data_IF_828506712617
#
_entry.id   IF_828506712617
#
_cell.length_a   1.000
_cell.length_b   1.000
_cell.length_c   1.000
_cell.angle_alpha   90.00
_cell.angle_beta   90.00
_cell.angle_gamma   90.00
#
_symmetry.space_group_name_H-M   'P 1'
#
loop_
_entity.id
_entity.type
_entity.pdbx_description
1 polymer ?
#
# COMPACT_ATOMS: atom_id res chain seq x y z
N UNK A 1 -38.86 26.99 -39.95
CA UNK A 1 -39.07 25.74 -38.58
C UNK A 1 -37.64 25.07 -38.63
N UNK A 2 -37.03 24.63 -37.94
CA UNK A 2 -35.73 24.71 -37.38
C UNK A 2 -35.69 23.04 -36.44
N UNK A 3 -35.84 21.79 -36.73
CA UNK A 3 -35.40 21.33 -35.59
C UNK A 3 -34.36 21.18 -34.77
N UNK A 4 -34.12 21.57 -33.94
CA UNK A 4 -33.15 21.17 -33.04
C UNK A 4 -33.24 19.71 -32.40
N UNK A 5 -32.37 19.06 -33.24
CA UNK A 5 -32.52 17.79 -33.07
C UNK A 5 -30.99 17.48 -31.64
N UNK A 6 -31.71 16.84 -30.24
CA UNK A 6 -30.82 17.31 -29.01
C UNK A 6 -29.80 15.61 -29.62
N UNK A 7 -28.90 15.79 -29.48
CA UNK A 7 -27.57 15.22 -29.44
C UNK A 7 -28.12 14.15 -28.05
N UNK A 8 -28.75 13.06 -28.31
CA UNK A 8 -28.10 12.16 -27.19
C UNK A 8 -26.82 11.76 -26.22
N UNK A 9 -26.76 12.28 -24.99
CA UNK A 9 -25.96 11.82 -24.04
C UNK A 9 -25.75 10.37 -24.65
N UNK A 10 -24.85 9.85 -24.98
CA UNK A 10 -24.37 8.70 -25.65
C UNK A 10 -23.60 8.49 -23.85
N UNK A 11 -23.73 7.66 -23.04
CA UNK A 11 -23.18 7.48 -22.12
C UNK A 11 -21.99 6.65 -22.57
N UNK A 12 -21.11 6.66 -22.71
CA UNK A 12 -19.82 6.01 -23.49
C UNK A 12 -19.61 5.18 -21.98
N UNK A 13 -19.49 3.74 -22.19
CA UNK A 13 -19.33 2.95 -21.00
C UNK A 13 -17.46 2.90 -20.97
N UNK A 14 -17.11 3.28 -19.84
CA UNK A 14 -15.88 3.57 -19.79
C UNK A 14 -14.93 2.21 -19.13
N UNK A 15 -13.52 2.53 -18.97
CA UNK A 15 -12.69 1.36 -18.33
C UNK A 15 -12.96 1.32 -17.30
N UNK A 16 -13.55 2.05 -16.49
CA UNK A 16 -14.21 1.81 -14.83
C UNK A 16 -15.41 1.10 -15.07
N UNK A 17 -16.45 1.36 -15.39
CA UNK A 17 -17.56 1.05 -15.33
C UNK A 17 -17.21 -1.00 -16.04
N UNK A 18 -16.70 -1.09 -16.60
CA UNK A 18 -15.51 -2.11 -17.33
C UNK A 18 -15.24 -3.03 -16.13
N UNK A 19 -14.77 -2.08 -15.32
CA UNK A 19 -13.82 -2.74 -14.55
C UNK A 19 -14.41 -3.18 -13.01
N UNK A 20 -15.78 -2.35 -12.68
CA UNK A 20 -16.43 -2.68 -12.06
C UNK A 20 -17.22 -3.86 -12.20
N UNK A 21 -17.94 -3.88 -13.09
CA UNK A 21 -18.81 -4.92 -13.85
C UNK A 21 -17.81 -6.34 -13.29
N UNK A 22 -16.96 -6.46 -13.80
CA UNK A 22 -15.71 -7.56 -13.45
C UNK A 22 -15.55 -7.95 -12.48
N UNK A 23 -15.47 -6.67 -11.73
CA UNK A 23 -15.13 -6.57 -9.95
C UNK A 23 -17.16 -8.13 -9.50
N UNK A 24 -17.79 -6.59 -9.86
CA UNK A 24 -19.10 -7.31 -8.95
C UNK A 24 -19.12 -8.95 -9.76
N UNK A 25 -19.03 -9.34 -10.92
CA UNK A 25 -19.07 -10.77 -11.53
C UNK A 25 -18.52 -11.29 -10.75
N UNK A 26 -17.19 -11.56 -10.35
CA UNK A 26 -16.45 -12.05 -9.44
C UNK A 26 -16.55 -11.80 -7.96
N UNK A 27 -17.51 -11.41 -7.67
CA UNK A 27 -17.63 -11.28 -6.21
C UNK A 27 -17.96 -12.87 -5.17
N UNK A 28 -17.51 -12.81 -4.15
CA UNK A 28 -18.06 -14.16 -3.41
C UNK A 28 -18.26 -13.57 -1.77
N UNK A 29 -19.74 -13.72 -1.75
CA UNK A 29 -20.19 -13.26 -0.80
C UNK A 29 -19.63 -13.95 0.87
N UNK A 30 -19.44 -14.97 0.85
CA UNK A 30 -18.94 -15.62 2.26
C UNK A 30 -17.14 -15.61 2.07
N UNK A 31 -16.40 -15.21 0.89
CA UNK A 31 -15.27 -14.95 0.75
C UNK A 31 -15.19 -13.47 1.65
N UNK A 32 -16.09 -12.30 1.21
CA UNK A 32 -16.46 -10.92 1.59
C UNK A 32 -16.37 -10.87 3.56
N UNK A 33 -17.30 -11.67 3.68
CA UNK A 33 -17.39 -11.87 5.10
C UNK A 33 -16.04 -12.44 6.14
N UNK A 34 -15.42 -13.54 5.48
CA UNK A 34 -14.08 -13.68 6.03
C UNK A 34 -13.43 -13.09 5.84
N UNK A 35 -13.11 -12.03 4.57
CA UNK A 35 -12.36 -10.94 4.43
C UNK A 35 -12.67 -9.46 5.71
N UNK A 36 -14.03 -9.09 5.84
CA UNK A 36 -14.16 -8.41 7.09
C UNK A 36 -14.30 -9.08 8.85
N UNK A 37 -14.07 -10.05 8.33
CA UNK A 37 -13.15 -10.53 9.95
C UNK A 37 -12.13 -10.20 10.25
N UNK A 38 -11.15 -10.31 9.29
CA UNK A 38 -9.74 -10.02 9.30
C UNK A 38 -9.60 -8.55 9.25
N UNK A 39 -10.30 -8.04 8.88
CA UNK A 39 -10.24 -6.40 8.71
C UNK A 39 -11.41 -5.99 9.12
N UNK A 40 -11.24 -5.58 10.28
CA UNK A 40 -12.40 -4.74 11.29
C UNK A 40 -12.55 -3.27 11.06
N UNK A 41 -13.38 -2.56 10.84
CA UNK A 41 -13.54 -1.02 10.59
C UNK A 41 -12.99 -1.20 8.42
N UNK A 42 -12.84 -1.92 7.61
CA UNK A 42 -12.93 -1.86 6.36
C UNK A 42 -14.17 -1.61 5.54
N UNK A 43 -14.00 -0.93 4.93
CA UNK A 43 -15.61 -0.59 4.14
C UNK A 43 -16.01 -1.57 3.03
N UNK A 44 -16.92 -1.69 2.84
CA UNK A 44 -17.99 -2.26 1.34
C UNK A 44 -17.18 -3.24 1.07
N UNK A 45 -16.68 -4.49 1.60
CA UNK A 45 -16.25 -5.60 0.79
C UNK A 45 -16.93 -6.23 0.04
N UNK A 46 -16.57 -6.67 -0.88
CA UNK A 46 -17.64 -7.43 -2.29
C UNK A 46 -16.79 -8.78 -2.40
N UNK A 47 -16.01 -8.82 -1.69
CA UNK A 47 -15.70 -10.81 -1.94
C UNK A 47 -14.41 -11.05 -2.88
N UNK A 48 -14.24 -10.29 -3.82
CA UNK A 48 -12.91 -10.76 -4.71
C UNK A 48 -11.66 -10.96 -4.60
N UNK A 49 -11.53 -12.63 -4.58
CA UNK A 49 -10.35 -12.94 -4.36
C UNK A 49 -8.94 -12.52 -4.95
N UNK A 50 -7.92 -12.25 -4.51
CA UNK A 50 -6.78 -11.15 -4.69
C UNK A 50 -5.98 -12.10 -6.03
N UNK A 51 -5.59 -13.83 -6.21
CA UNK A 51 -5.37 -14.02 -7.67
C UNK A 51 -6.70 -13.15 -8.61
N UNK A 52 -7.91 -12.95 -8.22
CA UNK A 52 -8.88 -12.37 -9.74
C UNK A 52 -8.07 -10.92 -9.74
N UNK A 53 -8.14 -10.13 -9.22
CA UNK A 53 -7.54 -8.65 -8.33
C UNK A 53 -6.17 -8.81 -9.55
N UNK A 54 -5.16 -9.99 -9.28
CA UNK A 54 -4.14 -9.83 -9.66
C UNK A 54 -4.00 -9.70 -11.31
N UNK A 55 -5.26 -10.40 -11.77
CA UNK A 55 -5.57 -10.95 -13.05
C UNK A 55 -5.47 -9.65 -13.51
N UNK A 56 -6.59 -9.04 -13.18
CA UNK A 56 -7.44 -7.78 -13.73
C UNK A 56 -5.99 -6.46 -14.03
N UNK A 57 -5.40 -6.42 -12.81
CA UNK A 57 -4.59 -5.41 -12.82
C UNK A 57 -3.83 -5.29 -13.58
N UNK A 58 -2.97 -6.85 -13.87
CA UNK A 58 -1.85 -7.49 -15.52
C UNK A 58 -2.74 -6.87 -16.65
N UNK A 59 -3.80 -6.95 -16.78
CA UNK A 59 -4.59 -6.27 -18.07
C UNK A 59 -4.70 -4.86 -18.31
N UNK A 60 -5.09 -4.16 -17.02
CA UNK A 60 -5.27 -2.75 -16.54
C UNK A 60 -3.67 -2.23 -17.23
N UNK A 61 -2.67 -2.92 -16.46
CA UNK A 61 -1.30 -2.02 -16.56
C UNK A 61 -0.76 -1.98 -17.64
N UNK A 62 -1.08 -3.41 -18.86
CA UNK A 62 -0.77 -3.76 -19.91
C UNK A 62 -1.24 -2.42 -21.28
N UNK A 63 -2.41 -1.90 -21.02
CA UNK A 63 -3.14 -0.97 -21.92
C UNK A 63 -3.16 0.39 -21.26
N UNK A 64 -3.54 0.45 -20.45
CA UNK A 64 -3.20 2.55 -19.80
C UNK A 64 -3.56 2.46 -18.53
N UNK A 65 -2.11 1.98 -18.17
CA UNK A 65 -2.56 2.25 -16.04
C UNK A 65 -2.84 3.49 -15.63
N UNK A 66 -2.25 4.46 -16.11
CA UNK A 66 -2.60 6.35 -16.21
C UNK A 66 -3.89 6.16 -16.16
N UNK A 67 -4.76 5.78 -17.36
CA UNK A 67 -6.11 6.58 -17.70
C UNK A 67 -6.84 5.74 -16.44
N UNK A 68 -6.79 4.34 -15.78
CA UNK A 68 -7.17 3.69 -15.17
C UNK A 68 -7.36 4.72 -13.64
N UNK A 69 -6.00 4.63 -13.69
CA UNK A 69 -6.01 5.38 -12.05
C UNK A 69 -6.35 7.10 -12.13
N UNK A 70 -6.57 8.01 -13.36
CA UNK A 70 -6.81 9.39 -13.28
C UNK A 70 -8.61 9.24 -13.00
N UNK A 71 -9.05 7.91 -13.40
CA UNK A 71 -10.80 7.89 -12.71
C UNK A 71 -10.98 6.69 -12.08
N UNK A 72 -10.15 5.88 -11.44
CA UNK A 72 -10.22 5.11 -10.30
C UNK A 72 -11.41 5.28 -9.36
N UNK A 73 -12.32 4.07 -9.19
CA UNK A 73 -13.53 4.74 -8.20
C UNK A 73 -12.46 3.68 -6.66
N UNK A 74 -13.08 4.47 -5.35
CA UNK A 74 -12.70 4.20 -4.53
C UNK A 74 -14.09 3.63 -3.99
N UNK A 75 -15.31 3.22 -4.24
CA UNK A 75 -16.61 2.73 -3.56
C UNK A 75 -16.39 1.46 -2.95
N UNK A 76 -15.65 0.84 -3.09
CA UNK A 76 -15.52 -0.61 -2.99
C UNK A 76 -13.94 -1.17 -1.99
N UNK A 77 -13.44 -1.69 -1.11
CA UNK A 77 -12.55 -2.32 -0.67
C UNK A 77 -11.65 -2.79 -1.55
N UNK A 78 -11.89 -3.44 -2.32
CA UNK A 78 -11.65 -4.52 -3.72
C UNK A 78 -10.93 -3.04 -4.86
N UNK A 79 -11.63 -2.11 -4.86
CA UNK A 79 -11.34 -0.96 -6.17
C UNK A 79 -9.99 -0.29 -5.79
N UNK A 80 -9.93 -0.59 -4.30
CA UNK A 80 -8.81 0.60 -3.62
C UNK A 80 -7.85 -0.54 -3.85
N UNK A 81 -7.88 -1.31 -3.44
CA UNK A 81 -7.12 -2.64 -3.38
C UNK A 81 -6.42 -2.95 -4.97
N UNK A 82 -7.42 -3.20 -6.18
CA UNK A 82 -6.75 -3.16 -7.32
C UNK A 82 -6.29 -1.82 -7.75
N UNK A 83 -6.47 -1.09 -7.24
CA UNK A 83 -5.37 0.29 -7.75
C UNK A 83 -3.91 -0.07 -7.41
N UNK A 84 -3.69 -0.12 -5.87
CA UNK A 84 -2.32 -0.27 -5.68
C UNK A 84 -1.21 -1.73 -6.40
N UNK A 85 -2.57 -2.65 -6.61
CA UNK A 85 -2.22 -3.69 -7.42
C UNK A 85 -1.76 -3.38 -8.68
N UNK A 86 -2.36 -2.58 -9.66
CA UNK A 86 -2.14 -1.87 -10.71
C UNK A 86 -0.96 -1.03 -10.75
N UNK A 87 -0.67 -0.42 -10.14
CA UNK A 87 0.50 0.79 -9.54
C UNK A 87 1.70 -0.76 -9.61
N UNK A 88 1.98 -1.86 -8.72
CA UNK A 88 2.90 -2.41 -9.03
C UNK A 88 3.16 -3.43 -9.72
N UNK A 89 2.12 -3.05 -11.19
CA UNK A 89 2.44 -3.77 -12.38
C UNK A 89 2.64 -2.69 -13.44
N UNK A 90 2.66 -1.17 -13.41
CA UNK A 90 2.78 -0.01 -14.21
C UNK A 90 4.27 0.00 -14.92
N UNK A 91 4.01 0.00 -15.61
CA UNK A 91 5.77 0.65 -16.27
C UNK A 91 5.74 1.71 -17.32
N UNK A 92 6.97 2.28 -17.06
CA UNK A 92 7.22 3.44 -17.42
C UNK A 92 8.40 4.61 -16.34
N UNK A 93 8.52 5.74 -16.57
CA UNK A 93 9.43 6.17 -16.04
C UNK A 93 8.81 5.94 -14.29
N UNK A 94 10.17 6.25 -13.33
CA UNK A 94 9.73 5.75 -12.07
C UNK A 94 9.16 7.22 -11.22
N UNK A 95 9.50 8.56 -12.06
CA UNK A 95 8.65 9.31 -11.42
C UNK A 95 7.04 9.47 -11.39
N UNK A 96 6.71 9.25 -12.99
CA UNK A 96 5.52 9.06 -13.05
C UNK A 96 4.45 8.14 -12.13
N UNK A 97 5.19 6.89 -11.78
CA UNK A 97 4.91 5.95 -11.04
C UNK A 97 5.26 6.19 -9.53
N UNK A 98 5.89 7.16 -9.04
CA UNK A 98 6.21 7.23 -7.73
C UNK A 98 5.03 8.57 -7.76
N UNK A 99 4.86 9.40 -8.61
CA UNK A 99 3.68 10.47 -8.12
C UNK A 99 2.22 10.02 -8.40
N UNK A 100 1.74 8.86 -8.83
CA UNK A 100 0.55 8.20 -8.95
C UNK A 100 0.59 7.32 -7.34
N UNK A 101 1.71 6.77 -7.20
CA UNK A 101 1.86 5.49 -5.38
C UNK A 101 1.28 7.45 -4.72
N UNK A 102 2.15 8.71 -4.58
CA UNK A 102 1.75 9.21 -3.46
C UNK A 102 0.13 10.32 -3.74
N UNK A 103 -0.53 9.46 -4.58
CA UNK A 103 -1.60 9.65 -4.77
C UNK A 103 -2.41 8.41 -4.45
N UNK A 104 -1.79 7.54 -3.79
CA UNK A 104 -2.54 5.88 -3.35
C UNK A 104 -2.62 6.15 -2.12
N UNK A 105 -1.18 6.60 -1.99
CA UNK A 105 -1.27 6.36 -0.42
C UNK A 105 -2.27 7.02 0.49
N UNK A 106 -2.46 7.67 0.49
CA UNK A 106 -3.73 8.48 0.95
C UNK A 106 -5.57 7.59 0.89
N UNK A 107 -5.34 6.57 0.46
CA UNK A 107 -6.74 5.83 -0.05
C UNK A 107 -6.26 4.45 0.82
N UNK A 108 -5.07 4.58 1.63
CA UNK A 108 -4.63 3.01 2.72
C UNK A 108 -5.36 3.20 3.56
N UNK A 109 -6.10 2.47 4.31
CA UNK A 109 -6.88 2.35 5.25
C UNK A 109 -7.12 0.93 6.12
N UNK A 110 -6.92 0.35 4.84
CA UNK A 110 -6.80 -1.07 5.87
C UNK A 110 -5.07 -2.21 5.48
N UNK A 111 -4.84 -2.73 6.59
CA UNK A 111 -3.10 -3.47 6.38
C UNK A 111 -3.17 -4.56 5.27
N UNK A 112 -4.70 -4.96 4.66
CA UNK A 112 -4.49 -6.02 3.70
C UNK A 112 -4.26 -4.96 2.00
N UNK A 113 -4.85 -4.13 2.03
CA UNK A 113 -4.63 -3.18 0.86
C UNK A 113 -3.12 -2.95 1.06
N UNK A 114 -2.24 -2.57 1.98
CA UNK A 114 -1.62 -1.51 2.28
C UNK A 114 -0.08 -2.86 2.02
N UNK A 115 -0.35 -3.72 2.16
CA UNK A 115 0.41 -5.15 2.08
C UNK A 115 0.90 -5.86 0.83
N UNK A 116 -0.51 -5.71 0.46
CA UNK A 116 -0.73 -5.92 -0.99
C UNK A 116 -0.01 -5.48 -1.70
N UNK A 117 -0.57 -4.56 -2.28
CA UNK A 117 0.27 -3.34 -3.14
C UNK A 117 1.86 -2.91 -2.61
N UNK A 118 2.54 -3.17 -1.54
CA UNK A 118 3.67 -3.51 -1.38
C UNK A 118 4.39 -3.87 -1.43
N UNK A 119 3.92 -5.20 -1.78
CA UNK A 119 4.59 -7.18 -2.24
C UNK A 119 4.48 -6.85 -3.68
N UNK A 120 3.24 -6.10 -4.07
CA UNK A 120 3.69 -5.89 -5.44
C UNK A 120 4.14 -4.98 -6.34
N UNK A 121 4.94 -4.25 -6.02
CA UNK A 121 5.38 -2.89 -5.97
C UNK A 121 6.99 -3.37 -6.19
N UNK A 122 7.55 -4.52 -7.04
CA UNK A 122 8.83 -4.97 -6.99
C UNK A 122 9.66 -4.12 -7.86
N UNK A 123 9.24 -2.97 -8.90
CA UNK A 123 9.65 -2.04 -9.21
C UNK A 123 11.33 -1.34 -8.16
N UNK A 124 10.59 -1.56 -6.97
CA UNK A 124 11.60 -1.23 -6.06
C UNK A 124 12.50 -1.77 -6.42
N UNK A 125 13.05 -2.72 -6.37
CA UNK A 125 14.21 -3.09 -6.68
C UNK A 125 15.61 -3.31 -7.53
N UNK A 126 14.73 -2.31 -8.73
CA UNK A 126 15.05 -1.89 -9.93
C UNK A 126 15.64 -0.47 -9.17
N UNK A 127 14.47 0.54 -8.88
CA UNK A 127 14.73 2.04 -8.53
C UNK A 127 14.93 2.13 -6.90
N UNK A 128 16.13 1.55 -6.05
CA UNK A 128 15.92 1.27 -4.53
C UNK A 128 16.45 2.97 -4.44
N UNK A 129 16.96 3.69 -4.59
CA UNK A 129 17.48 4.73 -4.16
C UNK A 129 16.25 5.84 -4.27
N UNK A 130 15.96 6.15 -5.64
CA UNK A 130 14.71 7.59 -6.34
C UNK A 130 13.32 6.44 -5.25
N UNK A 131 12.72 5.06 -4.96
CA UNK A 131 12.09 4.83 -4.02
C UNK A 131 12.33 5.03 -2.32
N UNK A 132 13.37 5.01 -2.16
CA UNK A 132 14.05 5.83 -0.70
C UNK A 132 13.59 6.99 -0.59
N UNK A 133 14.18 7.77 -1.40
CA UNK A 133 13.58 9.29 -1.47
C UNK A 133 12.23 9.50 -1.74
N UNK A 134 11.45 8.98 -2.06
CA UNK A 134 10.19 8.89 -2.51
C UNK A 134 9.53 8.78 -0.89
N UNK A 135 10.08 7.54 0.00
CA UNK A 135 9.63 7.21 1.44
C UNK A 135 9.85 8.13 2.10
N UNK A 136 10.98 8.74 2.73
CA UNK A 136 11.49 9.90 3.57
C UNK A 136 10.89 10.86 4.38
N UNK A 137 9.84 11.78 3.52
CA UNK A 137 9.13 12.99 3.44
C UNK A 137 7.91 12.08 4.46
N UNK A 138 7.71 10.54 4.20
CA UNK A 138 6.63 10.51 5.12
C UNK A 138 7.28 9.88 7.16
N UNK A 139 8.93 10.12 7.16
CA UNK A 139 9.40 10.04 8.31
C UNK A 139 8.74 11.33 9.08
N UNK A 140 8.92 11.85 8.27
CA UNK A 140 8.94 13.45 8.69
C UNK A 140 7.48 14.14 9.61
N UNK A 141 7.50 14.14 10.48
CA UNK A 141 5.95 14.75 11.35
C UNK A 141 5.57 15.91 10.73
N UNK A 142 6.81 16.66 10.69
CA UNK A 142 6.08 18.22 9.93
C UNK A 142 6.32 18.13 8.28
N UNK A 143 6.39 17.15 8.05
CA UNK A 143 6.19 17.11 6.29
C UNK A 143 5.14 17.59 5.45
N UNK A 144 4.78 18.81 4.97
CA UNK A 144 3.75 18.83 4.00
C UNK A 144 3.18 17.98 2.36
N UNK A 145 2.64 16.82 2.91
CA UNK A 145 2.31 16.22 1.47
C UNK A 145 1.24 16.12 1.10
N UNK A 146 1.10 16.49 -0.23
CA UNK A 146 0.12 16.31 -0.86
C UNK A 146 -0.94 17.57 -0.24
N UNK A 147 -0.32 19.07 0.32
CA UNK A 147 -0.88 19.60 0.26
C UNK A 147 -1.21 19.43 2.11
N UNK A 148 -1.14 18.51 2.57
CA UNK A 148 -1.46 18.29 4.19
C UNK A 148 -0.72 18.15 4.87
N UNK A 149 -0.77 18.80 5.84
CA UNK A 149 0.33 18.55 7.20
C UNK A 149 0.15 16.72 7.96
N UNK A 150 0.71 16.84 8.55
CA UNK A 150 0.83 15.30 9.28
C UNK A 150 -0.46 14.97 10.20
N UNK A 151 -0.76 16.02 10.99
CA UNK A 151 -1.76 15.67 11.58
C UNK A 151 -3.58 15.78 10.88
N UNK A 152 -3.65 16.02 9.42
CA UNK A 152 -4.61 15.49 8.94
C UNK A 152 -4.96 14.60 7.81
N UNK A 153 -3.60 13.72 7.92
CA UNK A 153 -3.17 12.16 6.91
C UNK A 153 -3.43 10.82 8.26
N UNK A 154 -3.61 9.88 7.30
CA UNK A 154 -3.37 8.62 7.64
C UNK A 154 -2.59 8.54 8.52
N UNK A 155 -1.77 8.68 9.45
CA UNK A 155 -0.35 8.49 9.90
C UNK A 155 -0.12 7.01 10.03
N UNK A 156 -1.13 6.29 10.41
CA UNK A 156 -0.90 4.96 11.07
C UNK A 156 -0.57 3.94 9.57
N UNK A 157 -1.75 4.21 8.78
CA UNK A 157 -0.96 3.40 7.40
C UNK A 157 -0.08 3.94 6.25
N UNK A 158 0.08 5.55 6.25
CA UNK A 158 1.37 6.13 5.51
C UNK A 158 2.70 5.35 6.49
N UNK A 159 3.43 5.44 7.50
CA UNK A 159 3.29 5.11 8.07
C UNK A 159 4.09 3.05 8.02
N UNK A 160 2.85 2.58 7.86
CA UNK A 160 3.03 1.36 8.03
C UNK A 160 3.64 1.02 6.18
N UNK A 161 2.65 1.69 5.40
CA UNK A 161 3.00 1.90 4.16
C UNK A 161 4.58 1.59 4.08
N UNK A 162 5.40 2.79 4.63
CA UNK A 162 7.12 2.79 4.86
C UNK A 162 7.55 1.59 5.55
N UNK A 163 7.03 0.86 6.56
CA UNK A 163 7.85 0.09 7.12
C UNK A 163 7.26 -1.25 6.27
N UNK A 164 6.32 -1.67 5.09
CA UNK A 164 6.67 -2.62 4.68
C UNK A 164 7.31 -2.63 3.45
N UNK A 165 7.34 -1.35 3.03
CA UNK A 165 8.02 -1.31 1.49
C UNK A 165 9.75 -2.00 2.57
N UNK A 166 10.30 -1.23 3.17
CA UNK A 166 11.12 -1.24 3.85
C UNK A 166 11.67 -2.64 4.51
N UNK A 167 10.55 -3.63 5.02
CA UNK A 167 10.50 -4.63 5.21
C UNK A 167 10.68 -5.56 3.87
N UNK A 168 10.01 -5.39 2.67
CA UNK A 168 9.86 -6.17 1.09
C UNK A 168 11.24 -5.76 0.57
N UNK A 169 11.95 -4.47 0.72
CA UNK A 169 13.17 -4.06 -0.57
C UNK A 169 13.92 -3.79 -0.27
N UNK A 170 14.51 -3.11 1.54
CA UNK A 170 15.38 -2.85 2.29
C UNK A 170 16.20 -3.21 2.94
N UNK A 171 15.64 -4.69 3.33
CA UNK A 171 16.51 -5.03 4.42
C UNK A 171 17.81 -6.39 4.04
N UNK A 172 19.00 -5.32 3.42
CA UNK A 172 20.04 -5.85 3.08
C UNK A 172 21.48 -5.22 3.53
N UNK A 173 22.44 -5.32 3.46
CA UNK A 173 23.84 -4.43 4.17
C UNK A 173 23.72 -3.01 3.74
N UNK A 174 23.00 -2.47 2.60
CA UNK A 174 23.15 -1.09 2.02
C UNK A 174 22.18 -0.46 3.16
N UNK A 175 21.44 -1.15 3.77
CA UNK A 175 20.06 -0.01 3.90
C UNK A 175 19.73 -0.55 5.53
N UNK A 176 20.18 -2.31 6.01
CA UNK A 176 19.60 -2.47 7.04
C UNK A 176 19.67 -1.02 8.46
N UNK A 177 20.85 -0.74 8.65
CA UNK A 177 21.09 0.41 9.25
C UNK A 177 20.16 1.98 9.68
N UNK A 178 20.03 2.13 8.85
CA UNK A 178 18.53 3.04 8.23
C UNK A 178 17.63 2.60 8.09
N UNK A 179 17.18 1.22 7.90
CA UNK A 179 15.54 0.69 8.09
C UNK A 179 15.17 0.51 9.75
N UNK A 180 16.47 0.01 10.41
CA UNK A 180 16.24 -0.07 11.87
C UNK A 180 15.99 1.33 12.74
N UNK A 181 16.99 2.14 12.13
CA UNK A 181 16.88 3.43 12.64
C UNK A 181 15.26 4.02 12.28
N UNK A 182 14.84 4.23 11.31
CA UNK A 182 13.54 4.40 10.75
C UNK A 182 12.28 3.65 11.58
N UNK A 183 12.63 2.70 12.02
CA UNK A 183 11.76 1.87 12.77
C UNK A 183 11.52 2.13 14.51
N UNK A 184 12.56 2.48 14.94
CA UNK A 184 12.83 2.92 16.39
C UNK A 184 12.40 4.34 16.10
N UNK A 185 12.07 5.16 14.94
CA UNK A 185 11.65 6.88 15.04
C UNK A 185 9.97 6.49 14.30
N UNK A 186 9.74 5.89 14.09
CA UNK A 186 7.99 5.82 13.36
C UNK A 186 7.32 5.67 14.35
N UNK A 187 7.04 6.87 15.07
CA UNK A 187 6.18 7.46 16.02
C UNK A 187 4.52 7.21 15.82
N UNK A 188 4.24 6.57 16.03
CA UNK A 188 2.59 6.93 16.04
C UNK A 188 1.41 5.27 16.92
N UNK A 189 1.22 5.53 17.31
CA UNK A 189 0.06 4.55 18.46
C UNK A 189 -0.69 3.68 17.80
N UNK A 190 -1.16 4.02 16.41
CA UNK A 190 -1.80 2.95 15.39
C UNK A 190 -1.50 1.40 15.88
N UNK A 191 -1.79 0.52 16.06
CA UNK A 191 -2.03 -1.02 16.00
C UNK A 191 -1.23 -1.40 14.76
N UNK A 192 -1.85 -1.23 13.78
CA UNK A 192 -1.25 -1.68 12.63
C UNK A 192 0.42 -1.30 11.97
N UNK A 193 0.35 0.06 12.21
CA UNK A 193 1.76 0.68 12.29
C UNK A 193 2.52 -0.46 13.21
N UNK A 194 2.73 -0.71 14.27
CA UNK A 194 3.17 -1.13 15.41
C UNK A 194 3.84 -2.84 14.92
N UNK A 195 2.33 -3.29 14.63
CA UNK A 195 2.37 -4.95 14.05
C UNK A 195 3.38 -4.82 12.49
N UNK A 196 3.23 -3.99 12.07
CA UNK A 196 4.25 -3.57 10.67
C UNK A 196 5.48 -3.54 11.10
N UNK A 197 5.95 -2.49 11.79
CA UNK A 197 7.10 -2.54 12.38
C UNK A 197 8.14 -3.74 13.08
N UNK A 198 6.97 -4.44 14.43
CA UNK A 198 6.83 -6.03 14.83
C UNK A 198 8.05 -7.20 13.36
N UNK A 199 6.89 -6.99 12.51
CA UNK A 199 6.85 -8.00 11.52
C UNK A 199 8.51 -7.36 10.68
N UNK A 200 8.17 -5.97 10.65
CA UNK A 200 10.12 -5.97 9.75
C UNK A 200 11.25 -6.35 10.58
N UNK A 201 10.98 -6.38 11.84
CA UNK A 201 12.10 -6.47 12.37
C UNK A 201 12.02 -7.79 12.75
N UNK A 202 10.99 -8.86 12.40
CA UNK A 202 11.55 -10.16 12.26
C UNK A 202 12.47 -10.67 11.40
N UNK A 203 11.59 -10.20 10.16
CA UNK A 203 12.28 -10.52 8.98
C UNK A 203 13.72 -9.99 8.72
N UNK A 204 14.23 -8.76 9.20
CA UNK A 204 15.14 -8.03 9.79
C UNK A 204 15.97 -9.06 10.42
N UNK A 205 15.30 -9.97 11.28
CA UNK A 205 16.37 -10.65 12.13
C UNK A 205 16.93 -11.94 11.20
N UNK A 206 16.14 -12.68 10.21
CA UNK A 206 16.52 -13.67 9.10
C UNK A 206 17.24 -13.01 8.64
N UNK A 207 17.17 -11.87 7.80
CA UNK A 207 18.03 -11.51 6.83
C UNK A 207 19.45 -10.63 7.32
N UNK A 208 19.27 -10.00 8.13
CA UNK A 208 20.29 -9.15 9.30
C UNK A 208 20.64 -9.63 10.50
N UNK A 209 21.33 -10.31 11.01
CA UNK A 209 20.43 -11.13 12.09
C UNK A 209 21.80 -10.25 13.18
N UNK A 210 23.06 -9.93 12.55
CA UNK A 210 24.25 -9.50 13.85
C UNK A 210 23.50 -7.73 13.86
N UNK A 211 23.60 -6.93 13.07
CA UNK A 211 23.09 -5.93 13.17
C UNK A 211 21.37 -5.86 13.80
N UNK A 212 20.80 -6.64 13.09
CA UNK A 212 19.02 -6.66 14.31
C UNK A 212 19.60 -6.71 15.70
N UNK A 213 20.02 -8.25 16.30
CA UNK A 213 20.56 -7.70 17.73
C UNK A 213 21.42 -6.90 18.38
N UNK A 214 22.23 -6.44 18.00
CA UNK A 214 23.21 -5.28 18.17
C UNK A 214 21.83 -3.95 18.59
N UNK A 215 20.69 -3.64 17.46
CA UNK A 215 19.79 -3.44 17.65
C UNK A 215 18.62 -3.47 18.69
N UNK A 216 18.20 -4.29 19.15
CA UNK A 216 17.70 -5.09 19.75
C UNK A 216 18.11 -4.88 21.31
N UNK A 217 19.84 -4.90 21.54
CA UNK A 217 20.18 -4.61 22.79
C UNK A 217 20.16 -2.66 23.36
N UNK A 218 20.24 -2.35 22.30
CA UNK A 218 20.10 -0.51 22.51
C UNK A 218 18.71 0.21 21.56
N UNK A 219 17.30 0.07 21.32
CA UNK A 219 16.44 0.40 20.78
C UNK A 219 15.73 1.15 21.96
N UNK A 220 14.64 2.15 21.47
CA UNK A 220 13.51 2.78 22.05
C UNK A 220 12.00 2.46 21.85
N UNK A 221 12.47 1.43 20.94
CA UNK A 221 10.59 1.47 20.65
C UNK A 221 9.92 1.06 21.59
N UNK A 222 8.53 1.32 21.78
CA UNK A 222 7.92 0.61 23.28
C UNK A 222 7.47 -0.56 23.33
N UNK A 223 6.77 -1.15 24.40
CA UNK A 223 7.06 -2.29 24.51
C UNK A 223 6.20 -3.48 24.17
N UNK A 224 5.06 -2.65 23.58
CA UNK A 224 4.17 -3.74 22.60
C UNK A 224 4.84 -4.18 21.52
N UNK A 225 5.23 -3.07 20.86
CA UNK A 225 6.44 -3.30 19.63
C UNK A 225 7.27 -4.63 19.75
N UNK A 226 8.19 -3.93 20.62
CA UNK A 226 9.09 -4.62 21.27
C UNK A 226 8.84 -6.22 21.37
N UNK A 227 7.94 -6.22 22.16
CA UNK A 227 6.98 -7.78 22.49
C UNK A 227 6.75 -8.75 21.16
N UNK A 228 6.30 -7.52 20.29
CA UNK A 228 5.76 -8.35 19.09
C UNK A 228 6.75 -8.80 18.59
N UNK A 229 7.76 -7.90 18.04
CA UNK A 229 9.07 -8.60 17.29
C UNK A 229 9.57 -9.62 18.17
N UNK A 230 9.91 -9.72 19.16
CA UNK A 230 10.68 -10.61 19.87
C UNK A 230 9.81 -12.13 19.59
N UNK A 231 8.16 -11.90 19.73
CA UNK A 231 7.28 -12.81 19.51
C UNK A 231 7.48 -13.38 18.24
N UNK A 232 7.28 -12.81 17.09
CA UNK A 232 7.33 -13.10 15.71
C UNK A 232 8.90 -13.58 15.20
N UNK A 233 10.06 -13.43 16.07
CA UNK A 233 11.12 -14.15 15.76
C UNK A 233 11.21 -15.12 16.21
N UNK A 234 10.38 -15.69 17.24
CA UNK A 234 10.38 -17.04 17.86
C UNK A 234 9.51 -18.07 17.10
N UNK A 235 8.14 -17.38 15.96
CA UNK A 235 7.63 -18.47 15.37
C UNK A 235 8.27 -19.03 14.30
#
# INVERSE_FOLDING_TARGET
MGAGGKMGDTNEYTVHDLVRDELYKNMDVEYGKFTASLSPGAGNIIGVRIPVLRKMAKEIASVNWKEYLDGARDDTFEEVMLQGIVLGYARGKIDDILTYMGRFIPKIDDWSICDTCCNTFKIANQYQQEVWDFLMPYLDEHAVIGGKPANERNREFELRFVAVMMLNYYLNDTYIDKVLYAYDHMKNDGYYLKMGVAWGLAEAYVKCPEQTKAFLDNNHLDDFTFNKAIQKMQE
#
